data_IF_983582315076
#
_entry.id   IF_983582315076
#
_cell.length_a   1.000
_cell.length_b   1.000
_cell.length_c   1.000
_cell.angle_alpha   90.00
_cell.angle_beta   90.00
_cell.angle_gamma   90.00
#
_symmetry.space_group_name_H-M   'P 1'
#
loop_
_entity.id
_entity.type
_entity.pdbx_description
1 polymer ?
#
# COMPACT_ATOMS: atom_id res chain seq x y z
N UNK A 1 16.84 4.48 14.81
CA UNK A 1 17.80 3.78 14.60
C UNK A 1 18.96 4.26 13.67
N UNK A 2 20.63 4.05 14.36
CA UNK A 2 21.42 5.14 13.49
C UNK A 2 22.05 4.50 12.87
N UNK A 3 22.30 5.14 11.87
CA UNK A 3 23.15 4.10 11.00
C UNK A 3 24.66 4.72 11.36
N UNK A 4 25.53 3.57 11.99
CA UNK A 4 26.14 3.49 12.59
C UNK A 4 27.45 2.81 11.35
N UNK A 5 29.23 3.64 11.32
CA UNK A 5 29.83 2.63 10.47
C UNK A 5 29.92 1.60 10.82
N UNK A 6 30.07 0.75 10.07
CA UNK A 6 29.75 -0.94 11.11
C UNK A 6 31.66 -1.03 11.19
N UNK A 7 32.59 -0.38 10.61
CA UNK A 7 34.02 -0.61 11.09
C UNK A 7 34.80 0.31 11.85
N UNK A 8 33.77 1.21 12.12
CA UNK A 8 34.43 2.40 13.44
C UNK A 8 33.50 2.41 14.47
N UNK A 9 32.30 1.79 14.26
CA UNK A 9 31.12 1.77 15.41
C UNK A 9 31.13 3.27 15.44
N UNK A 10 31.37 4.50 15.04
CA UNK A 10 30.92 6.19 14.74
C UNK A 10 29.53 6.32 14.03
N UNK A 11 28.85 6.99 14.21
CA UNK A 11 28.32 7.52 13.37
C UNK A 11 28.32 7.92 12.20
N UNK A 12 28.02 7.36 11.07
CA UNK A 12 28.58 8.13 9.31
C UNK A 12 28.20 9.72 9.41
N UNK A 13 29.17 10.29 8.94
CA UNK A 13 29.00 11.61 8.54
C UNK A 13 28.58 11.81 6.98
N UNK A 14 27.91 12.78 6.90
CA UNK A 14 27.78 13.03 5.59
C UNK A 14 28.61 13.28 4.37
N UNK A 15 28.67 13.95 3.01
CA UNK A 15 29.35 14.45 1.80
C UNK A 15 30.71 15.68 2.88
N UNK A 16 30.00 16.43 3.50
CA UNK A 16 30.49 17.80 3.82
C UNK A 16 31.48 17.34 5.16
N UNK A 17 31.23 16.14 6.06
CA UNK A 17 31.55 15.41 7.15
C UNK A 17 30.94 16.05 8.40
N UNK A 18 30.08 16.49 8.22
CA UNK A 18 29.10 16.38 9.43
C UNK A 18 28.59 15.17 9.88
N UNK A 19 28.75 15.11 11.02
CA UNK A 19 27.58 14.14 11.93
C UNK A 19 26.70 13.93 11.76
N UNK A 20 25.78 13.21 10.59
CA UNK A 20 24.76 12.82 10.39
C UNK A 20 23.82 12.26 11.28
N UNK A 21 24.40 11.85 12.87
CA UNK A 21 23.66 11.13 14.46
C UNK A 21 24.23 12.68 15.12
N UNK A 22 23.54 13.13 15.79
CA UNK A 22 23.25 14.01 17.25
C UNK A 22 24.07 13.20 18.31
N UNK A 23 25.33 13.06 18.79
CA UNK A 23 26.27 12.21 19.71
C UNK A 23 25.98 12.85 20.81
N UNK A 24 25.41 13.86 21.60
CA UNK A 24 24.85 13.84 22.98
C UNK A 24 23.35 13.23 23.18
N UNK A 25 22.30 13.51 21.99
CA UNK A 25 21.65 12.43 22.14
C UNK A 25 21.04 11.14 21.42
N UNK A 26 22.03 10.65 20.71
CA UNK A 26 22.08 9.67 20.22
C UNK A 26 20.83 9.22 19.43
N UNK A 27 20.30 10.83 18.62
CA UNK A 27 19.16 10.80 17.45
C UNK A 27 19.59 11.09 16.11
N UNK A 28 18.89 10.62 15.11
CA UNK A 28 19.44 11.18 13.91
C UNK A 28 19.30 12.92 13.57
N UNK A 29 20.00 13.63 13.54
CA UNK A 29 20.72 14.88 12.84
C UNK A 29 19.78 15.09 12.27
N UNK A 30 18.63 16.56 12.01
CA UNK A 30 17.37 16.79 11.34
C UNK A 30 18.12 18.08 10.55
N UNK A 31 17.70 17.90 9.29
CA UNK A 31 17.79 19.09 8.31
C UNK A 31 17.48 20.33 8.87
N UNK A 32 18.01 21.77 9.21
CA UNK A 32 17.30 22.90 10.14
C UNK A 32 15.85 23.32 9.14
N UNK A 33 16.13 23.17 8.10
CA UNK A 33 15.18 23.47 6.87
C UNK A 33 13.66 22.84 6.63
N UNK A 34 13.73 21.52 6.89
CA UNK A 34 13.34 20.54 6.37
C UNK A 34 12.48 19.81 7.28
N UNK A 35 12.89 19.97 8.36
CA UNK A 35 12.84 18.65 9.94
C UNK A 35 13.42 17.44 9.12
N UNK A 36 13.77 17.25 8.00
CA UNK A 36 13.79 15.67 7.71
C UNK A 36 15.17 14.99 8.61
N UNK A 37 15.04 13.78 8.54
CA UNK A 37 16.32 13.30 9.11
C UNK A 37 17.59 13.17 7.97
N UNK A 38 18.77 13.44 8.20
CA UNK A 38 19.87 13.13 7.39
C UNK A 38 19.56 11.99 6.51
N UNK A 39 19.63 11.08 7.18
CA UNK A 39 19.29 9.56 6.58
C UNK A 39 18.49 9.49 5.21
N UNK A 40 17.64 10.06 5.27
CA UNK A 40 16.70 10.13 4.22
C UNK A 40 17.06 10.83 2.85
N UNK A 41 18.25 11.30 2.97
CA UNK A 41 18.86 12.04 1.61
C UNK A 41 20.47 11.28 1.20
N UNK A 42 20.12 10.29 1.48
CA UNK A 42 21.40 9.20 1.08
C UNK A 42 20.74 8.74 -0.51
N UNK A 43 21.17 9.40 -1.21
CA UNK A 43 20.44 9.13 -2.62
C UNK A 43 21.16 7.68 -3.44
N UNK A 44 20.02 6.70 -3.13
CA UNK A 44 20.57 5.21 -3.76
C UNK A 44 21.08 5.79 -5.30
N UNK A 45 21.20 6.53 -6.11
CA UNK A 45 21.46 6.95 -7.55
C UNK A 45 22.92 7.62 -7.30
N UNK A 46 23.27 7.69 -6.40
CA UNK A 46 24.65 7.95 -5.79
C UNK A 46 25.52 7.05 -5.15
N UNK A 47 24.74 6.04 -4.54
CA UNK A 47 25.27 4.53 -4.66
C UNK A 47 25.95 3.51 -6.09
N UNK A 48 24.95 4.02 -6.50
CA UNK A 48 25.10 3.16 -8.16
C UNK A 48 26.16 3.52 -9.08
N UNK A 49 26.45 4.80 -8.56
CA UNK A 49 27.69 6.01 -9.16
C UNK A 49 29.31 4.99 -8.53
N UNK A 50 29.13 4.87 -7.74
CA UNK A 50 30.30 4.30 -6.86
C UNK A 50 31.04 3.42 -7.40
N UNK A 51 32.24 3.32 -7.89
CA UNK A 51 32.91 2.01 -8.28
C UNK A 51 33.04 0.71 -7.83
N UNK A 52 32.71 -0.41 -8.56
CA UNK A 52 32.28 -1.62 -7.05
C UNK A 52 33.86 -1.69 -6.41
N UNK A 53 33.42 -2.14 -5.04
CA UNK A 53 34.36 -2.73 -4.09
C UNK A 53 34.14 -2.05 -2.93
N UNK A 54 35.06 -2.39 -1.82
CA UNK A 54 34.91 -2.21 -0.23
C UNK A 54 33.70 -0.80 0.26
N UNK A 55 34.03 -0.01 -0.43
CA UNK A 55 33.51 1.12 0.17
C UNK A 55 31.67 1.55 -0.54
N UNK A 56 31.45 0.68 -1.48
CA UNK A 56 30.22 0.85 -2.21
C UNK A 56 29.66 -0.38 -1.11
N UNK A 57 30.47 -1.90 -1.06
CA UNK A 57 29.78 -3.12 -0.17
C UNK A 57 29.48 -2.60 1.32
N UNK A 58 30.69 -1.57 1.75
CA UNK A 58 30.28 -1.11 2.97
C UNK A 58 29.19 -0.56 3.30
N UNK A 59 28.53 0.89 2.46
CA UNK A 59 27.24 1.38 2.24
C UNK A 59 26.35 1.10 2.16
N UNK A 60 26.73 -0.45 0.84
CA UNK A 60 25.09 -0.92 0.98
C UNK A 60 24.79 -2.13 2.39
N UNK A 61 26.00 -2.48 2.89
CA UNK A 61 25.77 -3.05 4.43
C UNK A 61 25.39 -1.80 4.95
N UNK A 62 25.06 -1.11 5.45
CA UNK A 62 25.25 0.13 5.94
C UNK A 62 23.53 0.55 6.10
N UNK A 63 23.13 0.41 4.54
CA UNK A 63 21.88 0.73 4.74
C UNK A 63 20.73 -0.77 4.37
N UNK A 64 21.75 -1.65 4.25
CA UNK A 64 20.84 -3.05 4.36
C UNK A 64 19.96 -3.56 6.10
N UNK A 65 20.49 -2.90 6.77
CA UNK A 65 19.80 -2.95 7.71
C UNK A 65 17.99 -2.34 7.92
N UNK A 66 18.65 -1.06 7.22
CA UNK A 66 16.91 0.09 7.35
C UNK A 66 16.22 -0.70 5.70
N UNK A 67 16.84 -1.72 4.77
CA UNK A 67 16.37 -2.18 3.43
C UNK A 67 15.93 -3.08 4.60
N UNK A 68 15.72 -4.31 5.29
CA UNK A 68 15.43 -5.61 6.09
C UNK A 68 14.61 -4.85 6.94
N UNK A 69 14.17 -3.64 7.04
CA UNK A 69 12.77 -3.06 7.54
C UNK A 69 11.67 -2.14 6.84
N UNK A 70 12.05 -1.90 5.65
CA UNK A 70 11.56 -1.82 4.35
C UNK A 70 10.63 -2.80 3.28
N UNK A 71 9.82 -2.28 2.56
CA UNK A 71 8.73 -3.45 2.11
C UNK A 71 9.75 -4.50 1.42
N UNK A 72 9.75 -5.80 1.66
CA UNK A 72 10.26 -6.78 0.91
C UNK A 72 10.64 -6.84 -0.69
N UNK A 73 12.14 -7.17 -0.93
CA UNK A 73 11.99 -7.41 -2.55
C UNK A 73 11.05 -8.35 -3.28
N UNK A 74 10.50 -7.29 -3.92
CA UNK A 74 9.19 -8.75 -4.52
C UNK A 74 10.05 -9.40 -5.79
N UNK A 75 9.39 -11.04 -5.70
CA UNK A 75 9.86 -11.91 -6.88
C UNK A 75 9.01 -11.18 -8.26
N UNK A 76 8.25 -10.32 -8.16
CA UNK A 76 7.48 -9.86 -9.40
C UNK A 76 6.65 -8.94 -9.13
N UNK A 77 6.30 -7.80 -10.04
CA UNK A 77 5.85 -7.27 -9.68
C UNK A 77 4.02 -7.38 -10.71
N UNK A 78 2.71 -7.34 -10.19
CA UNK A 78 1.81 -7.62 -10.92
C UNK A 78 0.86 -6.67 -10.38
N UNK A 79 0.41 -5.66 -11.44
CA UNK A 79 -0.43 -4.61 -11.25
C UNK A 79 -1.56 -4.28 -12.83
N UNK A 80 -2.37 -3.44 -13.08
CA UNK A 80 -3.50 -3.18 -14.18
C UNK A 80 -3.18 -1.64 -14.23
N UNK A 81 -3.47 -1.13 -15.58
CA UNK A 81 -3.66 0.44 -15.81
C UNK A 81 -4.81 1.20 -15.70
N UNK A 82 -5.93 0.31 -15.45
CA UNK A 82 -6.94 1.05 -14.49
C UNK A 82 -7.37 2.64 -13.93
N UNK A 83 -5.78 2.63 -13.33
CA UNK A 83 -5.84 3.40 -12.25
C UNK A 83 -5.36 4.54 -12.22
N UNK A 84 -4.17 5.03 -12.26
CA UNK A 84 -3.69 6.36 -12.69
C UNK A 84 -2.37 5.87 -13.12
N UNK A 85 -1.63 6.65 -14.15
CA UNK A 85 -0.40 6.60 -14.81
C UNK A 85 0.87 6.92 -13.83
N UNK A 86 0.67 7.27 -12.67
CA UNK A 86 1.66 7.11 -11.70
C UNK A 86 2.01 6.62 -11.02
N UNK A 87 0.94 5.73 -10.57
CA UNK A 87 0.84 3.96 -10.29
C UNK A 87 1.61 3.12 -11.36
N UNK A 88 1.06 3.13 -12.38
CA UNK A 88 1.92 1.99 -13.91
C UNK A 88 3.12 2.55 -13.45
N UNK A 89 3.80 3.59 -13.50
CA UNK A 89 4.69 3.47 -14.03
C UNK A 89 6.17 3.59 -12.23
N UNK A 90 5.52 3.78 -11.25
CA UNK A 90 6.04 3.04 -9.99
C UNK A 90 6.41 1.75 -10.10
N UNK A 91 5.39 1.11 -10.68
CA UNK A 91 5.52 -0.33 -10.69
C UNK A 91 6.39 -0.65 -12.01
N UNK A 92 6.27 0.10 -12.94
CA UNK A 92 7.34 -0.48 -13.54
C UNK A 92 8.93 -0.35 -13.46
N UNK A 93 8.63 1.02 -12.85
CA UNK A 93 10.15 1.39 -11.96
C UNK A 93 10.87 0.57 -11.07
N UNK A 94 9.80 0.03 -10.15
CA UNK A 94 9.83 -0.89 -9.19
C UNK A 94 10.29 -2.23 -9.90
N UNK A 95 9.30 -2.85 -10.82
CA UNK A 95 9.94 -4.07 -12.02
C UNK A 95 11.80 -4.23 -12.25
N UNK A 96 12.00 -2.69 -12.94
CA UNK A 96 13.31 -2.36 -13.17
C UNK A 96 14.15 -2.61 -12.30
N UNK A 97 14.17 -1.76 -10.88
CA UNK A 97 14.99 -1.76 -10.40
C UNK A 97 15.21 -2.70 -9.53
N UNK A 98 14.52 -4.03 -9.17
CA UNK A 98 14.22 -4.83 -8.58
C UNK A 98 15.15 -6.39 -9.34
N UNK A 99 14.71 -5.51 -10.78
CA UNK A 99 15.57 -6.83 -12.11
C UNK A 99 14.28 -7.94 -11.87
N UNK A 100 12.86 -7.73 -11.56
CA UNK A 100 12.13 -8.75 -11.62
C UNK A 100 11.00 -8.46 -12.80
N UNK A 101 10.44 -9.73 -12.99
CA UNK A 101 8.92 -9.56 -14.02
C UNK A 101 7.77 -8.67 -13.84
N UNK A 102 7.47 -8.06 -14.84
CA UNK A 102 6.13 -7.19 -14.57
C UNK A 102 5.18 -7.86 -15.25
N UNK A 103 4.06 -8.25 -14.40
CA UNK A 103 2.86 -8.71 -15.09
C UNK A 103 1.73 -7.72 -15.04
N UNK A 104 1.35 -6.96 -16.50
CA UNK A 104 0.26 -5.86 -16.50
C UNK A 104 -0.44 -6.10 -16.78
N UNK A 105 -1.80 -5.96 -16.33
CA UNK A 105 -3.18 -5.91 -16.54
C UNK A 105 -3.64 -5.09 -17.49
N UNK A 106 -3.86 -4.93 -18.85
CA UNK A 106 -4.20 -3.96 -19.34
C UNK A 106 -5.37 -4.30 -19.41
N UNK A 107 -6.51 -2.81 -19.06
CA UNK A 107 -7.47 -2.73 -19.29
C UNK A 107 -8.08 -1.37 -20.23
N UNK A 108 -8.86 -1.75 -21.34
CA UNK A 108 -9.32 -1.22 -21.89
C UNK A 108 -10.27 0.02 -21.45
N UNK A 109 -10.49 1.75 -22.05
CA UNK A 109 -11.09 1.85 -21.41
C UNK A 109 -12.31 2.17 -22.35
N UNK A 110 -13.40 2.24 -21.67
CA UNK A 110 -14.77 2.11 -21.85
C UNK A 110 -15.69 2.81 -21.76
N UNK A 111 -15.96 3.81 -23.00
CA UNK A 111 -16.37 5.31 -23.28
C UNK A 111 -18.39 5.20 -23.17
N UNK A 112 -18.71 3.78 -23.07
CA UNK A 112 -20.16 3.56 -22.74
C UNK A 112 -20.44 2.80 -21.71
N UNK A 113 -21.87 3.01 -21.32
CA UNK A 113 -22.30 2.69 -19.89
C UNK A 113 -22.63 1.14 -20.12
N UNK A 114 -22.78 0.54 -21.13
CA UNK A 114 -22.83 -1.25 -21.99
C UNK A 114 -20.91 -1.46 -21.85
N UNK A 115 -20.99 -2.61 -21.34
CA UNK A 115 -19.52 -3.04 -21.42
C UNK A 115 -19.34 -4.13 -22.60
N UNK A 116 -19.09 -3.21 -24.04
CA UNK A 116 -18.91 -4.74 -25.04
C UNK A 116 -18.63 -5.99 -25.03
N UNK A 117 -18.71 -6.73 -25.52
CA UNK A 117 -18.02 -7.87 -25.87
C UNK A 117 -16.74 -8.40 -25.69
N UNK A 118 -16.12 -7.53 -26.83
CA UNK A 118 -14.70 -7.79 -27.05
C UNK A 118 -14.17 -7.36 -25.95
N UNK A 119 -14.58 -6.36 -25.22
CA UNK A 119 -13.44 -5.89 -23.95
C UNK A 119 -13.52 -6.61 -22.79
N UNK A 120 -14.81 -7.37 -22.62
CA UNK A 120 -14.72 -8.96 -21.67
C UNK A 120 -13.50 -9.76 -22.37
N UNK A 121 -14.10 -10.42 -23.78
CA UNK A 121 -13.02 -11.10 -24.25
C UNK A 121 -11.37 -10.75 -23.92
N UNK A 122 -11.18 -9.60 -24.04
CA UNK A 122 -9.76 -9.14 -24.23
C UNK A 122 -9.35 -8.91 -22.51
N UNK A 123 -10.25 -8.28 -21.59
CA UNK A 123 -8.93 -8.57 -20.19
C UNK A 123 -9.08 -10.00 -19.78
N UNK A 124 -10.40 -11.05 -20.54
CA UNK A 124 -9.95 -12.39 -19.90
C UNK A 124 -8.85 -12.57 -20.30
N UNK A 125 -8.25 -12.44 -21.52
CA UNK A 125 -7.45 -12.90 -22.08
C UNK A 125 -5.91 -12.60 -21.57
N UNK A 126 -5.94 -11.06 -20.96
CA UNK A 126 -4.92 -10.72 -19.69
C UNK A 126 -4.83 -11.79 -18.78
N UNK A 127 -6.08 -11.75 -17.91
CA UNK A 127 -6.06 -12.86 -16.74
C UNK A 127 -5.73 -14.00 -17.10
N UNK A 128 -5.80 -14.68 -18.34
CA UNK A 128 -5.38 -16.47 -18.61
C UNK A 128 -3.89 -15.94 -18.85
N UNK A 129 -3.31 -14.67 -20.05
CA UNK A 129 -1.95 -15.27 -19.56
C UNK A 129 -0.84 -14.42 -18.61
N UNK A 130 -1.58 -13.42 -17.53
CA UNK A 130 -1.33 -13.32 -15.96
C UNK A 130 -1.01 -14.65 -15.48
N UNK A 131 -2.35 -15.17 -15.14
CA UNK A 131 -2.34 -16.80 -14.80
C UNK A 131 -0.74 -17.70 -15.31
N UNK A 132 -0.83 -17.92 -16.36
CA UNK A 132 0.11 -18.55 -17.22
C UNK A 132 1.36 -18.12 -16.58
N UNK A 133 1.65 -16.50 -16.56
CA UNK A 133 2.93 -16.26 -16.55
C UNK A 133 3.38 -16.40 -14.58
N UNK A 134 1.92 -16.43 -13.84
CA UNK A 134 2.71 -16.92 -12.60
C UNK A 134 3.19 -18.47 -12.01
N UNK A 135 1.95 -19.01 -13.21
CA UNK A 135 2.47 -20.06 -13.09
C UNK A 135 3.74 -20.86 -13.31
N UNK A 136 4.21 -20.40 -14.85
CA UNK A 136 5.78 -20.65 -15.14
C UNK A 136 6.74 -19.70 -13.84
N UNK A 137 6.54 -18.61 -12.98
CA UNK A 137 7.13 -18.11 -12.18
C UNK A 137 7.13 -18.53 -10.78
N UNK A 138 5.91 -19.28 -10.29
CA UNK A 138 5.73 -20.06 -9.04
C UNK A 138 6.20 -21.19 -9.34
N UNK A 139 6.01 -21.93 -9.99
CA UNK A 139 5.81 -23.36 -10.18
C UNK A 139 4.59 -24.40 -9.86
N UNK A 140 3.73 -23.49 -9.34
CA UNK A 140 2.38 -23.63 -8.79
C UNK A 140 1.11 -23.55 -10.04
N UNK A 141 0.16 -24.74 -9.94
CA UNK A 141 -0.80 -24.86 -10.46
C UNK A 141 -2.24 -23.98 -9.95
N UNK A 142 -2.69 -22.74 -10.95
CA UNK A 142 -4.04 -22.16 -10.80
C UNK A 142 -5.06 -23.18 -10.27
N UNK A 143 -5.55 -22.82 -9.51
CA UNK A 143 -6.70 -23.78 -8.76
C UNK A 143 -8.00 -23.16 -8.48
N UNK A 144 -9.11 -23.48 -9.30
CA UNK A 144 -10.27 -23.19 -9.97
C UNK A 144 -11.03 -23.24 -8.74
N UNK A 145 -11.01 -23.94 -8.00
CA UNK A 145 -11.98 -24.16 -6.44
C UNK A 145 -11.71 -22.98 -5.36
N UNK A 146 -10.15 -22.70 -5.32
CA UNK A 146 -9.46 -21.93 -4.49
C UNK A 146 -9.83 -20.41 -5.20
N UNK A 147 -9.99 -20.23 -6.30
CA UNK A 147 -10.65 -19.33 -6.74
C UNK A 147 -11.91 -18.94 -6.45
N UNK A 148 -12.74 -19.80 -6.83
CA UNK A 148 -14.21 -20.03 -6.68
C UNK A 148 -14.41 -19.13 -5.26
N UNK A 149 -13.35 -20.31 -4.17
CA UNK A 149 -14.09 -19.61 -3.08
C UNK A 149 -13.53 -18.43 -2.42
N UNK A 150 -12.19 -17.84 -3.03
CA UNK A 150 -11.71 -16.69 -3.06
C UNK A 150 -13.00 -15.48 -3.56
N UNK A 151 -13.57 -15.61 -4.68
CA UNK A 151 -14.77 -15.03 -5.32
C UNK A 151 -15.74 -14.70 -4.27
N UNK A 152 -16.14 -15.95 -3.87
CA UNK A 152 -17.02 -16.53 -2.49
C UNK A 152 -16.84 -15.40 -1.33
N UNK A 153 -15.77 -15.38 -1.11
CA UNK A 153 -15.23 -14.46 -0.03
C UNK A 153 -15.16 -13.08 -0.58
N UNK A 154 -14.87 -12.65 -1.65
CA UNK A 154 -14.50 -11.24 -1.99
C UNK A 154 -16.26 -11.22 -2.49
N UNK A 155 -17.47 -12.14 -2.07
CA UNK A 155 -18.12 -11.10 -2.42
C UNK A 155 -19.15 -10.97 -1.61
N UNK A 156 -18.90 -11.75 -0.30
CA UNK A 156 -19.17 -11.72 1.35
C UNK A 156 -18.68 -10.26 1.68
N UNK A 157 -17.22 -10.17 1.94
CA UNK A 157 -16.73 -8.65 1.98
C UNK A 157 -17.48 -7.48 1.28
N UNK A 158 -17.60 -7.57 -0.11
CA UNK A 158 -18.34 -6.77 -0.23
C UNK A 158 -19.91 -6.32 -0.10
N UNK A 159 -20.67 -7.15 0.14
CA UNK A 159 -22.09 -6.81 0.89
C UNK A 159 -21.91 -6.43 2.24
N UNK A 160 -20.66 -7.18 2.88
CA UNK A 160 -20.58 -6.32 4.36
C UNK A 160 -19.91 -4.81 4.75
N UNK A 161 -19.29 -4.78 3.47
CA UNK A 161 -18.58 -3.72 3.64
C UNK A 161 -19.68 -2.37 2.78
N UNK A 162 -20.84 -2.80 1.89
CA UNK A 162 -21.34 -2.33 1.64
C UNK A 162 -22.72 -1.62 3.00
N UNK A 163 -22.89 -2.65 3.40
CA UNK A 163 -23.85 -2.63 5.00
C UNK A 163 -23.34 -1.40 5.85
N UNK A 164 -22.06 -1.61 6.00
CA UNK A 164 -21.15 -0.48 6.96
C UNK A 164 -21.01 0.90 6.36
N UNK A 165 -20.91 0.68 4.92
CA UNK A 165 -21.65 2.24 4.20
C UNK A 165 -22.08 2.85 4.33
N UNK A 166 -23.60 1.89 4.66
CA UNK A 166 -25.13 2.91 4.51
C UNK A 166 -25.78 3.40 6.30
N UNK A 167 -25.01 2.85 6.70
CA UNK A 167 -24.76 3.12 8.25
C UNK A 167 -24.39 4.56 8.75
N UNK A 168 -23.51 5.38 7.09
CA UNK A 168 -23.76 6.66 7.48
C UNK A 168 -24.53 7.70 6.93
N UNK A 169 -25.62 6.93 6.65
CA UNK A 169 -26.81 7.68 5.91
C UNK A 169 -27.68 8.07 7.51
N UNK A 170 -27.46 7.51 8.83
CA UNK A 170 -28.20 8.13 10.20
C UNK A 170 -27.80 9.10 10.45
N UNK A 171 -28.38 10.18 11.26
CA UNK A 171 -28.37 11.01 12.26
C UNK A 171 -28.25 11.26 13.82
N UNK A 172 -27.50 11.16 14.35
CA UNK A 172 -26.14 11.78 14.19
C UNK A 172 -25.06 9.77 13.24
N UNK A 173 -24.74 10.21 12.42
CA UNK A 173 -23.72 9.05 12.13
C UNK A 173 -22.79 8.00 13.19
N UNK A 174 -23.43 6.89 13.45
CA UNK A 174 -22.55 6.25 14.25
C UNK A 174 -20.63 6.17 14.27
N UNK A 175 -20.55 6.68 13.28
CA UNK A 175 -18.83 7.00 13.09
C UNK A 175 -18.85 7.60 12.01
N UNK A 176 -17.49 8.03 11.76
CA UNK A 176 -17.47 9.06 10.61
C UNK A 176 -16.58 8.74 9.49
N UNK A 177 -16.66 9.35 8.62
CA UNK A 177 -16.14 9.18 7.31
C UNK A 177 -14.40 8.78 6.98
N UNK A 178 -13.69 9.50 7.76
CA UNK A 178 -12.02 8.90 8.39
C UNK A 178 -12.36 7.27 9.22
N UNK A 179 -13.36 7.14 9.83
CA UNK A 179 -13.41 5.68 10.33
C UNK A 179 -13.51 4.73 9.40
N UNK A 180 -14.69 5.12 8.03
CA UNK A 180 -14.92 4.53 7.26
C UNK A 180 -13.41 4.20 6.54
N UNK A 181 -12.45 5.29 5.92
CA UNK A 181 -11.28 5.13 5.17
C UNK A 181 -10.26 4.47 5.82
N UNK A 182 -9.89 4.21 7.53
CA UNK A 182 -9.01 3.34 7.44
C UNK A 182 -9.48 1.46 7.53
N UNK A 183 -10.84 1.67 7.40
CA UNK A 183 -11.22 0.10 7.32
C UNK A 183 -11.10 -0.15 5.73
N UNK A 184 -11.28 1.29 4.78
CA UNK A 184 -10.56 0.70 3.44
C UNK A 184 -9.61 -0.57 2.88
N UNK A 185 -8.76 -0.03 3.79
CA UNK A 185 -7.31 -0.76 3.80
C UNK A 185 -7.57 -2.41 3.68
N UNK A 186 -8.32 -3.03 4.54
CA UNK A 186 -8.86 -4.15 4.64
C UNK A 186 -9.70 -4.94 3.65
N UNK A 187 -10.96 -4.03 2.68
CA UNK A 187 -11.32 -3.93 1.43
C UNK A 187 -10.38 -4.38 0.41
N UNK A 188 -9.66 -3.47 0.15
CA UNK A 188 -8.52 -3.50 -0.90
C UNK A 188 -7.46 -4.43 -0.72
N UNK A 189 -6.70 -4.80 0.55
CA UNK A 189 -5.72 -5.71 0.54
C UNK A 189 -5.97 -7.16 1.18
N UNK A 190 -7.50 -7.44 1.70
CA UNK A 190 -7.86 -8.52 2.21
C UNK A 190 -9.03 -8.90 1.62
N UNK A 191 -9.87 -8.62 0.29
CA UNK A 191 -11.16 -8.88 0.19
C UNK A 191 -11.50 -10.41 -0.12
N UNK A 192 -10.34 -11.09 -0.65
CA UNK A 192 -10.92 -12.09 -0.99
C UNK A 192 -10.76 -13.37 0.28
N UNK A 193 -10.17 -13.25 1.35
CA UNK A 193 -10.02 -13.57 3.19
C UNK A 193 -11.29 -13.65 3.88
N UNK A 194 -11.21 -14.67 4.57
CA UNK A 194 -12.64 -15.16 5.35
C UNK A 194 -12.90 -14.20 6.60
N UNK A 195 -11.51 -13.70 7.23
CA UNK A 195 -11.22 -13.04 8.00
C UNK A 195 -11.95 -11.46 7.81
N UNK A 196 -11.64 -10.92 6.29
CA UNK A 196 -12.19 -9.92 5.93
C UNK A 196 -13.91 -9.77 6.23
N UNK A 197 -14.40 -10.60 5.54
CA UNK A 197 -15.77 -10.50 5.85
C UNK A 197 -16.36 -10.46 7.14
N UNK A 198 -15.74 -11.54 7.94
CA UNK A 198 -15.90 -11.76 9.60
C UNK A 198 -15.61 -10.25 10.19
N UNK A 199 -14.91 -9.74 10.06
CA UNK A 199 -14.39 -8.40 10.30
C UNK A 199 -15.79 -7.19 10.01
N UNK A 200 -16.09 -7.04 8.81
CA UNK A 200 -17.25 -6.22 8.49
C UNK A 200 -18.47 -6.51 8.91
N UNK A 201 -19.09 -7.40 9.18
CA UNK A 201 -19.92 -8.43 9.53
C UNK A 201 -19.80 -7.72 11.38
N UNK A 202 -18.76 -8.32 11.39
CA UNK A 202 -18.82 -8.04 13.19
C UNK A 202 -19.04 -6.68 13.17
N UNK A 203 -18.36 -5.68 12.27
CA UNK A 203 -18.14 -4.03 12.17
C UNK A 203 -19.42 -3.80 12.60
N UNK A 204 -20.45 -4.04 11.29
CA UNK A 204 -21.71 -3.95 11.16
C UNK A 204 -22.89 -4.17 12.34
N UNK A 205 -22.80 -5.11 13.19
CA UNK A 205 -23.21 -5.62 14.47
C UNK A 205 -22.39 -4.91 15.62
N UNK A 206 -21.69 -4.16 15.32
CA UNK A 206 -20.96 -2.91 16.68
C UNK A 206 -21.89 -1.79 16.22
N UNK A 207 -22.01 -1.88 14.76
CA UNK A 207 -22.65 -0.23 14.54
C UNK A 207 -24.22 -0.14 14.82
N UNK A 208 -24.69 -1.59 14.78
CA UNK A 208 -26.33 -1.59 15.52
C UNK A 208 -26.11 -1.36 16.46
N UNK A 209 -25.46 -1.74 17.74
CA UNK A 209 -25.64 -1.66 18.71
C UNK A 209 -25.12 -0.29 19.07
N UNK A 210 -24.33 0.43 18.93
CA UNK A 210 -24.09 2.08 19.08
C UNK A 210 -25.32 2.47 18.39
N UNK A 211 -26.05 2.63 17.34
CA UNK A 211 -27.50 2.98 17.30
C UNK A 211 -28.16 3.22 18.24
N UNK A 212 -28.76 1.76 18.74
CA UNK A 212 -29.43 1.73 19.84
C UNK A 212 -28.74 1.91 20.77
N UNK A 213 -27.57 2.46 21.30
CA UNK A 213 -27.37 2.95 22.53
C UNK A 213 -27.47 5.10 21.91
N UNK A 214 -27.43 4.95 20.83
CA UNK A 214 -27.66 6.31 20.29
C UNK A 214 -26.08 7.14 20.96
N UNK A 215 -25.32 6.20 20.66
CA UNK A 215 -23.93 7.06 20.42
C UNK A 215 -23.17 7.16 18.68
N UNK A 216 -22.06 8.14 19.09
CA UNK A 216 -21.29 8.07 18.26
C UNK A 216 -20.03 8.48 18.55
N UNK A 217 -18.88 7.50 17.33
CA UNK A 217 -17.91 7.99 17.70
C UNK A 217 -17.37 9.54 16.86
N UNK A 218 -17.60 10.27 17.10
CA UNK A 218 -17.73 11.75 16.44
C UNK A 218 -17.35 12.60 18.09
N UNK A 219 -16.43 13.34 18.46
CA UNK A 219 -17.03 13.41 19.42
C UNK A 219 -17.73 15.15 19.60
N UNK A 220 -18.06 15.62 18.37
CA UNK A 220 -18.90 16.75 17.99
C UNK A 220 -20.33 16.62 17.94
N UNK A 221 -20.98 17.50 18.59
CA UNK A 221 -22.29 17.27 17.40
C UNK A 221 -22.31 17.72 16.03
N UNK A 222 -22.69 16.33 15.44
CA UNK A 222 -22.97 16.95 13.71
C UNK A 222 -23.92 17.94 13.22
N UNK A 223 -23.18 18.54 12.35
CA UNK A 223 -23.66 19.99 11.77
C UNK A 223 -23.99 19.83 10.43
N UNK A 224 -23.27 19.42 9.88
CA UNK A 224 -22.63 19.65 8.42
C UNK A 224 -22.42 17.89 8.25
N UNK A 225 -22.73 17.73 6.48
CA UNK A 225 -22.60 16.47 6.24
C UNK A 225 -21.50 16.83 4.73
N UNK A 226 -20.44 16.53 4.57
CA UNK A 226 -19.67 17.25 3.42
C UNK A 226 -19.30 15.83 2.78
N UNK A 227 -19.66 15.68 1.49
CA UNK A 227 -18.99 14.35 0.72
C UNK A 227 -17.70 15.00 0.70
N UNK A 228 -16.59 13.87 0.58
CA UNK A 228 -15.62 14.08 0.46
C UNK A 228 -15.14 13.59 -0.88
N UNK A 229 -14.30 13.64 -1.69
CA UNK A 229 -13.67 12.77 -3.34
C UNK A 229 -12.54 13.26 -3.52
N UNK A 230 -11.33 11.72 -3.77
CA UNK A 230 -10.29 11.76 -4.29
C UNK A 230 -9.33 11.19 -2.57
N UNK A 231 -7.84 11.14 -2.77
CA UNK A 231 -7.09 10.59 -1.95
C UNK A 231 -6.87 11.01 -0.66
N UNK A 232 -7.20 10.78 0.69
CA UNK A 232 -7.33 11.39 1.83
C UNK A 232 -6.31 12.16 1.94
N UNK A 233 -5.35 12.88 2.83
CA UNK A 233 -4.07 13.79 3.23
C UNK A 233 -3.89 12.89 4.43
N UNK A 234 -3.34 11.59 4.45
CA UNK A 234 -3.00 11.17 5.87
C UNK A 234 -2.38 11.67 6.79
N UNK A 235 -1.38 12.66 6.58
CA UNK A 235 -0.23 13.02 7.50
C UNK A 235 -1.34 14.29 8.51
N UNK A 236 -2.53 14.06 7.71
CA UNK A 236 -3.27 15.49 8.57
C UNK A 236 -5.07 15.33 8.66
N UNK A 237 -5.19 13.94 8.45
CA UNK A 237 -6.68 13.49 8.66
C UNK A 237 -7.48 14.02 10.22
#
# INVERSE_FOLDING_TARGET
>A
EYIIDPSTGKPLKDADGNVVIDEATGKPKKDPKTQTPYLELVNLLELEKLPDGPDKERRIAAISPIRQMQIPQPDFVLCCNNICNCMTKWYENIARMCNVPLIMIDIPYNNTVEVADQNVRYVRGQFDKAIKQLEELTGKKFDEKKFEHACENANRTAKAWLKVCDYLQYKPAPYSGFDLFNHMADVVTARARVEAAEAFEQLAKDLDETIAKGETTTPFPEKYRVMFEGIPCWPKL
#
